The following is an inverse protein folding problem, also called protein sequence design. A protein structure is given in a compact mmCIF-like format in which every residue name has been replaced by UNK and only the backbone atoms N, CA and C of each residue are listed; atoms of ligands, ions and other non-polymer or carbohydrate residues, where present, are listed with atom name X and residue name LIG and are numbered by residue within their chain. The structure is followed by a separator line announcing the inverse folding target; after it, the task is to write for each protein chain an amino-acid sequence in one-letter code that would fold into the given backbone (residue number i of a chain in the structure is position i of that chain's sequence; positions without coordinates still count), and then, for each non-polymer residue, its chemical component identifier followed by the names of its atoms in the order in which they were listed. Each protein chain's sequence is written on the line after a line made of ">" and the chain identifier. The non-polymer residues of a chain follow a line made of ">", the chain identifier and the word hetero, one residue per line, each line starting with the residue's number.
data_IF_892557425941
#
_entry.id   IF_892557425941
#
_cell.length_a   1.000
_cell.length_b   1.000
_cell.length_c   1.000
_cell.angle_alpha   90.00
_cell.angle_beta   90.00
_cell.angle_gamma   90.00
#
_symmetry.space_group_name_H-M   'P 1'
#
loop_
_entity.id
_entity.type
_entity.pdbx_description
1 polymer ?
#
# COMPACT_ATOMS: atom_id res chain seq x y z
N UNK A 1 54.71 49.92 -14.38
CA UNK A 1 54.76 49.15 -13.07
C UNK A 1 54.45 47.43 -13.51
N UNK A 2 55.42 46.79 -14.14
CA UNK A 2 53.90 45.23 -13.80
C UNK A 2 55.21 44.47 -12.74
N UNK A 3 54.20 43.85 -12.50
CA UNK A 3 54.49 42.90 -11.70
C UNK A 3 53.64 41.45 -11.91
N UNK A 4 54.21 40.84 -13.08
CA UNK A 4 53.62 39.39 -13.21
C UNK A 4 53.33 38.57 -11.34
N UNK A 5 52.34 38.24 -11.26
CA UNK A 5 52.03 36.76 -10.47
C UNK A 5 52.34 35.92 -11.03
N UNK A 6 53.38 35.10 -10.65
CA UNK A 6 53.99 34.08 -10.69
C UNK A 6 53.24 32.71 -10.36
N UNK A 7 52.00 32.07 -10.76
CA UNK A 7 51.48 31.18 -9.84
C UNK A 7 52.39 29.95 -10.02
N UNK A 8 53.45 29.80 -9.18
CA UNK A 8 53.98 27.89 -8.78
C UNK A 8 52.99 26.78 -9.38
N UNK A 9 52.42 26.63 -10.55
CA UNK A 9 51.62 25.19 -10.17
C UNK A 9 52.87 24.47 -10.62
N UNK A 10 52.98 23.52 -9.14
CA UNK A 10 54.03 22.74 -8.91
C UNK A 10 53.47 21.40 -9.78
N UNK A 11 53.63 20.65 -11.11
CA UNK A 11 52.95 19.99 -11.83
C UNK A 11 52.70 18.36 -10.62
N UNK A 12 51.40 18.44 -10.84
CA UNK A 12 50.85 17.13 -9.78
C UNK A 12 52.59 15.96 -9.83
N UNK A 13 52.63 15.24 -9.14
CA UNK A 13 53.97 13.83 -8.99
C UNK A 13 53.51 12.52 -9.37
N UNK A 14 51.95 12.72 -9.93
CA UNK A 14 51.17 11.70 -10.65
C UNK A 14 50.05 12.09 -12.04
N UNK A 15 50.48 11.68 -13.11
CA UNK A 15 49.40 12.07 -14.07
C UNK A 15 48.52 12.32 -13.91
N UNK A 16 47.18 12.93 -14.38
CA UNK A 16 46.07 13.40 -14.30
C UNK A 16 45.36 12.27 -14.79
N UNK A 17 45.77 10.95 -15.72
CA UNK A 17 45.54 10.14 -15.79
C UNK A 17 45.08 9.16 -14.70
N UNK A 18 46.45 8.74 -14.05
CA UNK A 18 46.64 7.67 -13.01
C UNK A 18 45.27 8.40 -12.05
N UNK A 19 45.17 9.49 -11.72
CA UNK A 19 44.35 10.05 -10.79
C UNK A 19 42.78 9.82 -10.31
N UNK A 20 42.67 9.98 -12.11
CA UNK A 20 40.99 9.97 -12.81
C UNK A 20 40.45 8.73 -12.18
N UNK A 21 41.86 7.10 -12.65
CA UNK A 21 41.44 6.10 -12.80
C UNK A 21 41.33 5.46 -10.93
N UNK A 22 42.13 6.31 -10.54
CA UNK A 22 42.27 5.74 -8.71
C UNK A 22 41.06 6.30 -8.22
N UNK A 23 40.54 7.49 -8.32
CA UNK A 23 38.87 7.84 -8.30
C UNK A 23 38.04 6.85 -8.84
N UNK A 24 38.09 6.09 -9.75
CA UNK A 24 36.56 5.41 -10.48
C UNK A 24 36.92 4.28 -9.78
N UNK A 25 38.45 3.78 -9.84
CA UNK A 25 38.54 2.71 -8.55
C UNK A 25 37.81 2.77 -7.41
N UNK A 26 37.69 3.86 -6.56
CA UNK A 26 37.99 4.20 -5.40
C UNK A 26 36.18 4.47 -5.54
N UNK A 27 35.56 5.27 -6.42
CA UNK A 27 34.31 5.33 -6.22
C UNK A 27 33.50 3.72 -6.44
N UNK A 28 33.83 2.92 -7.51
CA UNK A 28 33.32 1.04 -7.62
C UNK A 28 33.92 0.68 -6.12
N UNK A 29 34.49 0.67 -5.99
CA UNK A 29 35.00 0.03 -4.26
C UNK A 29 34.17 0.58 -3.36
N UNK A 30 33.56 1.41 -3.11
CA UNK A 30 32.74 2.51 -2.65
C UNK A 30 31.34 2.20 -2.65
N UNK A 31 30.48 2.12 -3.95
CA UNK A 31 29.63 1.51 -4.86
C UNK A 31 29.39 0.39 -3.98
N UNK A 32 30.57 -0.59 -4.62
CA UNK A 32 30.12 -2.16 -4.06
C UNK A 32 29.97 -2.32 -2.73
N UNK A 33 30.54 -1.45 -1.68
CA UNK A 33 30.93 -1.56 -0.48
C UNK A 33 28.57 -1.41 0.27
N UNK A 34 28.55 -0.12 -0.22
CA UNK A 34 27.19 0.04 -0.08
C UNK A 34 25.83 -0.84 -0.29
N UNK A 35 26.54 -1.65 -1.51
CA UNK A 35 25.76 -2.84 -1.93
C UNK A 35 25.53 -4.10 -1.24
N UNK A 36 27.18 -4.27 -0.32
CA UNK A 36 27.44 -5.07 0.20
C UNK A 36 26.16 -5.06 1.30
N UNK A 37 26.28 -3.88 2.06
CA UNK A 37 25.51 -3.81 3.21
C UNK A 37 24.09 -3.85 2.95
N UNK A 38 23.52 -3.56 1.82
CA UNK A 38 22.22 -4.04 1.17
C UNK A 38 21.89 -5.63 1.43
N UNK A 39 22.64 -6.22 0.69
CA UNK A 39 22.77 -7.37 0.83
C UNK A 39 22.99 -8.32 1.80
N UNK A 40 23.87 -7.70 3.33
CA UNK A 40 24.17 -8.69 4.55
C UNK A 40 23.35 -8.05 4.94
N UNK A 41 22.10 -7.03 4.58
CA UNK A 41 20.62 -7.32 5.52
C UNK A 41 19.63 -8.37 5.16
N UNK A 42 19.66 -8.30 3.59
CA UNK A 42 18.54 -9.92 3.20
C UNK A 42 19.10 -10.91 3.68
N UNK A 43 20.55 -11.23 3.68
CA UNK A 43 21.36 -12.63 4.37
C UNK A 43 20.84 -12.34 5.93
N UNK A 44 21.21 -11.58 6.21
CA UNK A 44 20.65 -11.89 7.84
C UNK A 44 19.25 -11.72 8.46
N UNK A 45 18.66 -11.15 7.34
CA UNK A 45 17.21 -11.28 7.66
C UNK A 45 16.50 -12.63 6.97
N UNK A 46 17.04 -12.97 5.66
CA UNK A 46 16.75 -14.58 5.24
C UNK A 46 17.55 -15.67 5.68
N UNK A 47 18.22 -15.36 6.72
CA UNK A 47 18.81 -16.57 7.70
C UNK A 47 18.38 -16.30 9.35
N UNK A 48 17.73 -15.53 9.23
CA UNK A 48 17.22 -15.24 11.08
C UNK A 48 16.84 -16.85 11.81
N UNK A 49 17.17 -17.15 12.60
CA UNK A 49 16.39 -18.31 13.46
C UNK A 49 16.64 -17.41 15.19
N UNK A 50 15.10 -18.08 15.82
CA UNK A 50 14.43 -17.52 16.19
C UNK A 50 15.76 -17.89 17.51
N UNK A 51 16.22 -19.26 17.73
CA UNK A 51 17.17 -19.78 18.72
C UNK A 51 18.10 -19.20 18.59
N UNK A 52 18.82 -18.05 17.82
CA UNK A 52 20.26 -17.71 17.74
C UNK A 52 20.50 -17.07 18.87
N UNK A 53 21.72 -16.80 19.68
CA UNK A 53 22.00 -15.86 20.92
C UNK A 53 21.71 -14.27 19.85
N UNK A 54 21.17 -13.25 20.82
CA UNK A 54 20.82 -12.29 20.01
C UNK A 54 21.59 -11.03 21.29
N UNK A 55 21.69 -10.01 21.42
CA UNK A 55 21.84 -8.85 21.95
C UNK A 55 21.15 -8.76 23.50
N UNK A 56 20.02 -9.55 23.20
CA UNK A 56 18.83 -9.53 24.24
C UNK A 56 18.86 -11.00 24.86
N UNK A 57 18.97 -11.71 24.03
CA UNK A 57 18.90 -13.59 24.69
C UNK A 57 20.43 -14.00 24.48
N UNK A 58 21.09 -14.40 25.25
CA UNK A 58 22.45 -15.43 25.99
C UNK A 58 21.68 -16.61 25.80
N UNK A 59 22.24 -17.09 24.98
CA UNK A 59 21.87 -19.01 24.80
C UNK A 59 23.47 -19.00 24.52
N UNK A 60 23.20 -20.85 24.81
CA UNK A 60 24.74 -21.69 24.74
C UNK A 60 24.46 -22.41 23.20
N UNK A 61 23.49 -22.01 22.67
CA UNK A 61 23.41 -22.41 21.03
C UNK A 61 24.28 -21.40 20.20
N UNK A 62 24.93 -22.55 19.27
CA UNK A 62 25.51 -21.95 17.92
C UNK A 62 24.75 -21.20 17.16
N UNK A 63 25.47 -20.22 16.77
CA UNK A 63 24.59 -19.24 15.44
C UNK A 63 24.45 -19.68 14.64
N UNK A 64 23.45 -19.82 13.77
CA UNK A 64 23.20 -20.56 12.76
C UNK A 64 23.42 -19.43 11.36
N UNK A 65 22.42 -17.98 11.52
CA UNK A 65 23.12 -16.90 10.87
C UNK A 65 24.11 -17.03 9.80
N UNK A 66 23.97 -16.93 8.70
CA UNK A 66 24.97 -16.92 7.48
C UNK A 66 26.15 -15.86 7.64
N UNK A 67 25.93 -15.21 8.97
CA UNK A 67 26.76 -13.41 9.03
C UNK A 67 27.48 -13.46 10.29
N UNK A 68 26.54 -14.65 11.28
CA UNK A 68 27.50 -15.10 12.26
C UNK A 68 26.53 -14.06 12.80
N UNK A 69 27.29 -14.02 14.77
CA UNK A 69 26.55 -13.38 15.88
C UNK A 69 26.05 -11.74 14.98
N UNK A 70 26.66 -10.78 14.77
CA UNK A 70 26.47 -9.50 13.95
C UNK A 70 25.14 -9.50 13.02
N UNK A 71 25.07 -10.82 12.42
CA UNK A 71 23.68 -11.40 11.68
C UNK A 71 22.82 -11.22 12.17
N UNK A 72 22.75 -11.95 13.12
CA UNK A 72 21.25 -12.47 14.14
C UNK A 72 21.06 -11.86 14.57
N UNK A 73 22.03 -10.94 15.66
CA UNK A 73 21.56 -9.72 16.22
C UNK A 73 20.84 -8.59 15.32
N UNK A 74 21.38 -8.16 14.91
CA UNK A 74 20.96 -7.06 13.34
C UNK A 74 19.62 -7.52 12.97
N UNK A 75 19.06 -9.02 12.16
CA UNK A 75 18.05 -9.52 12.08
C UNK A 75 17.14 -9.16 12.91
N UNK A 76 17.32 -9.79 14.52
CA UNK A 76 16.33 -9.82 15.90
C UNK A 76 16.13 -8.35 15.94
N UNK A 77 16.63 -6.93 15.97
CA UNK A 77 16.50 -5.65 16.17
C UNK A 77 15.53 -4.92 15.21
N UNK A 78 16.09 -5.59 13.56
CA UNK A 78 15.20 -5.02 12.79
C UNK A 78 13.58 -5.59 12.89
N UNK A 79 13.47 -6.96 12.62
CA UNK A 79 12.06 -7.60 12.96
C UNK A 79 11.86 -7.30 14.14
N UNK A 80 12.27 -7.49 15.61
CA UNK A 80 11.52 -6.45 16.56
C UNK A 80 10.82 -5.14 16.32
N UNK A 81 11.75 -4.13 15.51
CA UNK A 81 11.24 -3.02 15.43
C UNK A 81 10.31 -2.63 14.45
N UNK A 82 10.70 -3.18 13.24
CA UNK A 82 10.10 -2.77 11.95
C UNK A 82 9.36 -3.87 11.42
N UNK A 83 9.31 -5.20 11.87
CA UNK A 83 8.93 -6.37 11.40
C UNK A 83 9.43 -6.82 9.92
N UNK A 84 8.45 -6.92 9.23
CA UNK A 84 8.07 -7.13 7.57
C UNK A 84 8.73 -6.32 7.15
N UNK A 85 8.56 -4.90 7.15
CA UNK A 85 9.21 -3.27 6.92
C UNK A 85 10.48 -3.28 6.84
N UNK A 86 11.12 -4.65 7.53
CA UNK A 86 12.80 -4.50 7.61
C UNK A 86 13.03 -4.38 6.35
N UNK A 87 13.23 -5.62 5.49
CA UNK A 87 13.30 -5.93 4.34
C UNK A 87 13.40 -4.69 2.86
N UNK A 88 12.70 -4.08 3.63
CA UNK A 88 12.59 -2.33 2.30
C UNK A 88 13.94 -1.42 3.09
N UNK A 89 14.72 -1.57 3.98
CA UNK A 89 16.02 -1.31 4.30
C UNK A 89 16.89 -1.62 3.58
N UNK A 90 16.79 -2.41 2.65
CA UNK A 90 18.00 -2.89 1.84
C UNK A 90 17.98 -2.61 0.83
N UNK A 91 16.69 -2.06 -0.19
CA UNK A 91 16.33 -1.80 -1.19
C UNK A 91 17.04 -0.69 -1.95
N UNK A 92 17.13 0.36 -1.09
CA UNK A 92 17.77 1.73 -1.22
C UNK A 92 19.38 1.48 -1.11
N UNK A 93 20.16 0.91 0.04
CA UNK A 93 21.78 0.42 0.04
C UNK A 93 21.98 -0.36 -1.58
N UNK A 94 21.25 -1.06 -1.84
CA UNK A 94 21.53 -1.71 -3.69
C UNK A 94 20.98 -0.78 -4.67
N UNK A 95 20.39 -0.08 -4.48
CA UNK A 95 20.34 1.14 -5.27
C UNK A 95 21.40 2.32 -5.54
N UNK A 96 21.38 2.44 -4.25
CA UNK A 96 22.33 3.66 -4.20
C UNK A 96 23.94 3.06 -4.18
N UNK A 97 24.64 1.56 -3.82
CA UNK A 97 25.55 1.07 -4.11
C UNK A 97 25.81 1.04 -5.91
N UNK A 98 24.94 0.85 -6.56
CA UNK A 98 24.70 1.35 -7.84
C UNK A 98 25.02 2.50 -8.52
N UNK A 99 23.97 3.46 -7.86
CA UNK A 99 24.53 4.94 -8.60
C UNK A 99 25.71 5.58 -8.06
N UNK A 100 26.46 4.90 -7.20
CA UNK A 100 28.05 5.64 -6.88
C UNK A 100 28.78 4.91 -7.79
N UNK A 101 28.57 3.41 -7.59
CA UNK A 101 29.75 2.81 -8.32
C UNK A 101 29.54 2.49 -9.96
N UNK A 102 28.13 3.50 -10.28
CA UNK A 102 28.35 4.36 -12.24
C UNK A 102 28.62 5.27 -12.35
N UNK A 103 28.92 6.12 -11.36
CA UNK A 103 29.47 7.73 -10.96
C UNK A 103 28.29 8.41 -11.45
N UNK A 104 27.27 8.05 -11.48
CA UNK A 104 25.51 8.34 -11.63
C UNK A 104 25.39 9.38 -10.84
N UNK A 105 25.92 10.04 -9.48
CA UNK A 105 26.19 10.86 -7.82
C UNK A 105 24.66 10.43 -7.21
N UNK A 106 24.72 11.01 -6.07
CA UNK A 106 23.65 11.24 -5.37
C UNK A 106 23.80 12.43 -4.90
N UNK A 107 23.16 13.32 -5.94
CA UNK A 107 22.73 14.79 -5.33
C UNK A 107 21.74 15.07 -4.13
N UNK A 108 22.49 15.48 -3.25
CA UNK A 108 21.28 15.76 -1.85
C UNK A 108 21.33 14.00 -1.34
N UNK A 109 22.67 13.61 -0.95
CA UNK A 109 22.91 12.44 -0.49
C UNK A 109 21.52 12.25 1.10
N UNK A 110 22.00 13.20 2.01
CA UNK A 110 21.47 13.77 3.15
C UNK A 110 19.59 13.49 3.11
N UNK A 111 19.52 14.12 2.08
CA UNK A 111 17.58 14.37 2.51
C UNK A 111 17.09 12.58 2.24
N UNK A 112 18.18 11.68 0.89
CA UNK A 112 17.75 10.66 0.66
C UNK A 112 17.84 9.65 2.13
N UNK A 113 19.19 9.64 2.78
CA UNK A 113 18.93 9.36 4.06
C UNK A 113 17.94 9.69 4.87
N UNK A 114 17.74 10.71 5.31
CA UNK A 114 16.34 11.26 6.09
C UNK A 114 15.40 10.46 5.54
N UNK A 115 15.16 10.57 4.44
CA UNK A 115 13.29 10.18 3.99
C UNK A 115 13.03 8.28 3.98
N UNK A 116 14.87 7.67 3.98
CA UNK A 116 14.25 6.25 4.49
C UNK A 116 13.56 5.99 6.09
N UNK A 117 14.20 6.23 7.13
CA UNK A 117 13.13 5.97 8.13
C UNK A 117 11.81 6.47 8.07
N UNK A 118 11.24 7.03 7.41
CA UNK A 118 9.62 7.59 7.34
C UNK A 118 9.46 6.33 6.18
N UNK A 119 9.95 5.93 5.28
CA UNK A 119 9.82 5.16 4.42
C UNK A 119 9.32 3.48 5.00
N UNK A 120 10.14 3.44 5.79
CA UNK A 120 10.24 2.34 6.91
C UNK A 120 9.23 2.03 7.80
N UNK A 121 8.75 3.40 8.01
CA UNK A 121 8.02 3.79 8.95
C UNK A 121 6.27 3.47 8.21
N UNK A 122 6.10 4.25 7.43
CA UNK A 122 5.15 3.34 7.05
C UNK A 122 5.01 2.68 5.90
N UNK A 123 6.26 1.19 5.89
CA UNK A 123 5.80 0.23 5.57
C UNK A 123 5.59 -0.66 6.48
N UNK A 124 5.86 -0.32 7.94
CA UNK A 124 5.63 -0.80 9.10
C UNK A 124 4.09 -0.90 9.23
N UNK A 125 3.78 0.58 9.21
CA UNK A 125 2.28 0.98 9.43
C UNK A 125 1.23 -0.16 8.40
N UNK A 126 2.24 -0.05 7.12
CA UNK A 126 1.12 -1.49 6.44
C UNK A 126 0.93 -2.32 6.63
N UNK A 127 2.24 -2.99 7.22
CA UNK A 127 2.22 -4.26 7.63
C UNK A 127 1.54 -4.86 8.95
N UNK A 128 0.99 -4.02 10.17
CA UNK A 128 0.58 -4.21 11.04
C UNK A 128 -0.80 -4.64 10.87
N UNK A 129 -1.29 -4.11 9.44
CA UNK A 129 -2.69 -4.74 9.29
C UNK A 129 -2.65 -6.43 9.18
N UNK A 130 -1.80 -6.84 9.31
CA UNK A 130 -1.32 -8.37 8.83
C UNK A 130 -1.63 -8.90 10.02
N UNK A 131 -1.52 -8.07 11.73
CA UNK A 131 -0.91 -8.60 13.28
C UNK A 131 -1.48 -9.86 13.16
N UNK A 132 -0.68 -11.06 13.88
CA UNK A 132 -1.51 -12.11 14.45
C UNK A 132 -2.02 -12.00 15.39
N UNK A 133 -2.77 -10.96 15.22
CA UNK A 133 -4.23 -11.24 16.43
C UNK A 133 -5.31 -11.16 15.47
N UNK A 134 -5.19 -10.61 14.43
CA UNK A 134 -6.44 -10.25 13.32
C UNK A 134 -6.78 -11.46 12.77
N UNK A 135 -5.38 -12.30 12.53
CA UNK A 135 -4.99 -13.54 11.42
C UNK A 135 -4.79 -14.20 12.30
N UNK A 136 -5.41 -14.49 13.58
CA UNK A 136 -5.67 -15.95 14.44
C UNK A 136 -6.62 -16.87 14.52
N UNK A 137 -7.02 -16.34 12.88
CA UNK A 137 -7.66 -17.33 12.45
C UNK A 137 -6.77 -18.44 11.32
N UNK A 138 -6.52 -19.46 11.62
CA UNK A 138 -5.34 -20.74 11.24
C UNK A 138 -5.13 -20.33 9.88
N UNK A 139 -5.59 -19.84 8.83
CA UNK A 139 -5.95 -19.90 7.48
C UNK A 139 -5.35 -19.01 6.58
N UNK A 140 -4.44 -17.59 7.37
CA UNK A 140 -3.97 -16.73 6.73
C UNK A 140 -2.22 -16.44 7.16
N UNK A 141 -1.77 -17.43 8.14
CA UNK A 141 -0.66 -17.01 8.41
C UNK A 141 0.63 -17.04 7.22
N UNK A 142 0.67 -15.46 6.48
CA UNK A 142 1.97 -15.72 5.63
C UNK A 142 3.24 -15.92 5.46
N UNK A 143 3.46 -15.92 6.86
CA UNK A 143 4.91 -16.66 7.10
C UNK A 143 4.99 -17.32 9.26
N UNK A 144 5.10 -18.57 8.58
CA UNK A 144 4.92 -19.76 9.29
C UNK A 144 4.16 -19.37 11.00
N UNK A 145 5.04 -19.72 12.19
CA UNK A 145 4.33 -19.17 13.60
C UNK A 145 5.78 -17.60 13.81
N UNK A 146 5.01 -16.54 13.51
CA UNK A 146 5.93 -15.54 13.74
C UNK A 146 6.44 -15.55 15.03
N UNK A 147 7.52 -15.41 14.82
CA UNK A 147 8.27 -15.52 16.10
C UNK A 147 8.44 -15.09 17.52
N UNK A 148 7.75 -13.61 17.42
CA UNK A 148 7.36 -12.46 18.80
C UNK A 148 6.13 -12.56 19.27
N UNK A 149 5.92 -12.71 20.37
CA UNK A 149 5.19 -12.93 21.15
C UNK A 149 4.73 -11.33 21.65
N UNK A 150 3.60 -11.38 20.67
CA UNK A 150 2.55 -9.57 21.39
C UNK A 150 3.13 -9.17 20.14
N UNK A 151 4.14 -9.32 19.42
CA UNK A 151 4.06 -7.97 18.10
C UNK A 151 3.35 -8.45 17.15
N UNK A 152 3.15 -7.42 16.23
CA UNK A 152 2.69 -8.04 14.80
C UNK A 152 3.63 -7.95 13.55
N UNK A 153 3.08 -8.17 12.81
CA UNK A 153 3.92 -8.12 11.46
C UNK A 153 4.20 -6.44 11.49
N UNK A 154 4.23 -5.38 11.51
CA UNK A 154 4.52 -4.59 11.73
C UNK A 154 6.27 -3.92 12.64
N UNK A 155 6.00 -4.74 13.53
CA UNK A 155 6.56 -5.06 14.76
C UNK A 155 6.57 -3.95 15.66
N UNK A 156 7.27 -3.50 16.66
CA UNK A 156 7.08 -2.22 17.36
C UNK A 156 6.26 -1.17 16.68
N UNK A 157 7.53 -0.05 16.21
CA UNK A 157 7.13 0.68 15.17
C UNK A 157 5.66 0.65 14.94
N UNK A 158 5.50 -0.52 13.63
CA UNK A 158 4.45 -0.48 13.33
C UNK A 158 2.89 -0.41 13.73
N UNK A 159 2.71 -1.23 14.78
CA UNK A 159 2.07 -1.68 15.22
C UNK A 159 1.53 -0.32 16.51
N UNK A 160 2.69 0.26 17.12
CA UNK A 160 2.33 1.57 17.72
C UNK A 160 1.70 2.77 16.99
N UNK A 161 2.82 2.86 15.52
CA UNK A 161 1.55 3.75 14.30
C UNK A 161 0.58 3.70 14.28
N UNK A 162 0.06 2.36 13.98
CA UNK A 162 -1.29 1.80 14.35
C UNK A 162 -2.23 2.14 15.05
N UNK A 163 -1.82 2.02 16.07
CA UNK A 163 -2.67 2.34 17.02
C UNK A 163 -2.84 4.04 17.67
N UNK A 164 -2.26 4.71 17.25
CA UNK A 164 -2.12 6.31 17.23
C UNK A 164 -2.68 6.06 15.95
N UNK A 165 -2.86 5.89 14.83
CA UNK A 165 -3.76 5.74 13.45
C UNK A 165 -5.12 5.76 14.11
N UNK A 166 -5.59 4.50 14.63
CA UNK A 166 -6.97 4.07 15.14
C UNK A 166 -7.48 5.35 16.72
N UNK A 167 -6.68 5.43 17.36
CA UNK A 167 -6.64 6.92 18.02
C UNK A 167 -7.01 7.75 17.10
N UNK A 168 -6.95 8.65 17.00
CA UNK A 168 -6.91 9.84 16.04
C UNK A 168 -8.01 9.68 15.35
N UNK A 169 -8.21 8.61 14.64
CA UNK A 169 -9.52 8.82 13.93
C UNK A 169 -10.77 8.63 15.14
N UNK A 170 -10.73 7.59 16.01
CA UNK A 170 -11.86 7.47 17.57
C UNK A 170 -11.66 8.82 18.00
N UNK A 171 -10.61 10.08 17.99
CA UNK A 171 -10.95 11.11 18.45
C UNK A 171 -11.63 12.22 17.73
N UNK A 172 -11.66 11.76 16.58
CA UNK A 172 -12.34 12.52 15.19
C UNK A 172 -13.77 12.20 15.10
N UNK A 173 -14.27 11.43 15.93
CA UNK A 173 -15.92 10.43 15.61
C UNK A 173 -15.50 9.76 14.40
N UNK A 174 -14.32 9.24 13.80
CA UNK A 174 -14.46 8.28 12.48
C UNK A 174 -13.76 6.67 12.99
N UNK A 175 -14.23 6.01 12.66
CA UNK A 175 -13.39 4.29 13.17
C UNK A 175 -13.20 4.00 11.71
N UNK A 176 -11.71 4.06 11.40
CA UNK A 176 -11.26 3.50 10.12
C UNK A 176 -11.47 1.72 10.08
N UNK A 177 -11.57 1.21 8.95
CA UNK A 177 -11.64 0.07 9.05
C UNK A 177 -10.28 0.15 8.31
N UNK A 178 -9.74 -1.38 9.45
CA UNK A 178 -7.60 -1.53 9.39
C UNK A 178 -6.93 -1.54 7.78
N UNK A 179 -8.08 -1.35 6.77
CA UNK A 179 -7.01 -1.42 5.52
C UNK A 179 -6.38 -0.27 5.04
N UNK A 180 -7.62 0.95 6.42
CA UNK A 180 -7.34 2.14 5.30
C UNK A 180 -5.91 2.48 6.26
N UNK A 181 -5.74 2.00 7.65
CA UNK A 181 -4.25 2.54 8.05
C UNK A 181 -2.80 1.84 6.61
N UNK A 182 -3.58 0.76 6.67
CA UNK A 182 -2.64 -0.06 5.71
C UNK A 182 -2.32 0.34 4.38
N UNK A 183 -3.36 0.98 3.76
CA UNK A 183 -3.13 1.84 2.30
C UNK A 183 -2.79 3.20 2.29
N UNK A 184 -2.78 3.44 3.66
CA UNK A 184 -2.14 4.66 3.53
C UNK A 184 -0.52 4.56 3.90
N UNK A 185 -0.15 3.73 4.82
CA UNK A 185 1.41 3.28 4.76
C UNK A 185 1.99 2.60 3.60
N UNK A 186 1.36 2.12 3.01
CA UNK A 186 1.97 1.61 2.02
C UNK A 186 2.01 2.68 0.84
N UNK A 187 0.78 3.41 0.34
CA UNK A 187 1.03 4.30 -0.47
C UNK A 187 1.60 5.75 -0.11
N UNK A 188 1.96 5.69 1.02
CA UNK A 188 3.05 7.05 1.87
C UNK A 188 4.68 6.13 1.51
N UNK A 189 4.63 4.91 2.03
CA UNK A 189 5.79 4.06 1.86
C UNK A 189 6.27 3.91 0.66
N UNK A 190 5.74 3.79 -0.82
CA UNK A 190 6.17 3.55 -1.92
C UNK A 190 6.36 4.97 -2.13
N UNK A 191 5.99 5.98 -2.06
CA UNK A 191 6.20 7.10 -2.07
C UNK A 191 7.46 7.69 -1.65
N UNK A 192 7.62 7.54 -0.26
CA UNK A 192 9.03 7.62 0.56
C UNK A 192 10.25 6.89 0.36
N UNK A 193 9.81 5.35 -0.34
CA UNK A 193 10.90 4.59 -1.07
C UNK A 193 11.19 4.99 -2.14
N UNK A 194 10.93 5.52 -2.84
CA UNK A 194 11.27 6.20 -4.58
C UNK A 194 11.66 7.61 -3.74
N UNK A 195 11.37 8.40 -3.50
CA UNK A 195 12.37 9.67 -3.00
C UNK A 195 13.49 9.12 -1.95
N UNK A 196 13.66 7.92 -1.52
CA UNK A 196 14.80 7.88 -0.74
C UNK A 196 16.44 6.93 -1.82
N UNK A 197 15.29 6.49 -3.28
CA UNK A 197 16.21 6.11 -4.02
C UNK A 197 16.84 6.63 -4.81
N UNK A 198 16.11 8.17 -5.04
CA UNK A 198 17.07 9.44 -5.71
C UNK A 198 16.38 9.30 -7.03
N UNK A 199 15.60 8.60 -7.27
CA UNK A 199 15.13 8.53 -8.99
C UNK A 199 15.18 9.78 -9.66
N UNK A 200 15.66 9.82 -10.47
CA UNK A 200 15.89 11.07 -11.52
C UNK A 200 14.68 11.60 -12.68
N UNK A 201 14.45 12.64 -12.99
CA UNK A 201 13.25 13.07 -13.56
C UNK A 201 13.15 11.90 -14.66
N UNK A 202 13.85 12.01 -15.41
CA UNK A 202 13.85 10.52 -16.71
C UNK A 202 13.59 9.28 -16.20
N UNK A 203 14.05 8.88 -14.93
CA UNK A 203 13.69 7.34 -14.67
C UNK A 203 12.05 7.52 -14.03
N UNK A 204 11.78 8.47 -13.37
CA UNK A 204 10.41 8.74 -13.07
C UNK A 204 9.58 8.93 -14.66
N UNK A 205 10.12 9.34 -15.63
CA UNK A 205 9.30 9.22 -16.83
C UNK A 205 9.24 7.77 -17.31
N UNK A 206 10.27 7.00 -17.31
CA UNK A 206 10.07 5.42 -17.46
C UNK A 206 9.13 4.52 -16.65
N UNK A 207 9.14 4.91 -15.24
CA UNK A 207 8.00 4.29 -13.92
C UNK A 207 7.09 4.45 -14.82
N UNK A 208 6.65 5.84 -15.29
CA UNK A 208 5.30 6.42 -15.76
C UNK A 208 4.89 5.84 -16.96
N UNK A 209 5.37 5.90 -17.49
CA UNK A 209 5.56 4.90 -18.92
C UNK A 209 5.60 3.55 -19.08
N UNK A 210 5.57 3.13 -17.79
CA UNK A 210 5.05 1.20 -17.56
C UNK A 210 4.17 1.42 -16.83
N UNK A 211 3.45 2.08 -15.72
CA UNK A 211 2.09 2.26 -15.39
C UNK A 211 0.94 2.73 -16.15
N UNK A 212 1.29 3.65 -16.94
CA UNK A 212 0.57 3.99 -18.21
C UNK A 212 0.34 2.65 -19.13
N UNK A 213 1.31 1.73 -19.45
CA UNK A 213 0.89 0.83 -20.22
C UNK A 213 0.27 -0.49 -19.60
N UNK A 214 0.94 -0.81 -18.15
CA UNK A 214 -0.21 -1.39 -17.16
C UNK A 214 -1.58 -0.86 -17.38
N UNK A 215 -1.63 0.60 -17.18
CA UNK A 215 -3.08 1.07 -17.02
C UNK A 215 -4.17 0.65 -18.14
N UNK A 216 -3.32 1.07 -19.25
CA UNK A 216 -3.92 0.85 -20.44
C UNK A 216 -4.42 -0.76 -21.05
N UNK A 217 -3.01 -1.80 -20.40
CA UNK A 217 -3.79 -3.11 -20.36
C UNK A 217 -5.13 -3.67 -19.67
N UNK A 218 -4.74 -3.02 -18.23
CA UNK A 218 -6.31 -2.91 -17.39
C UNK A 218 -7.49 -2.52 -17.74
N UNK A 219 -7.47 -1.55 -18.74
CA UNK A 219 -8.58 -0.49 -19.14
C UNK A 219 -9.34 -1.24 -20.77
N UNK A 220 -8.06 -1.90 -21.01
CA UNK A 220 -8.56 -2.84 -22.44
C UNK A 220 -9.24 -4.06 -21.83
N UNK A 221 -8.94 -4.96 -20.56
CA UNK A 221 -8.85 -6.09 -20.15
C UNK A 221 -10.84 -5.76 -19.94
N UNK A 222 -10.50 -4.79 -19.11
CA UNK A 222 -11.88 -3.88 -18.35
C UNK A 222 -13.49 -3.46 -19.14
N UNK A 223 -12.81 -3.23 -20.78
CA UNK A 223 -13.72 -2.94 -21.86
C UNK A 223 -14.02 -4.06 -22.66
N UNK A 224 -13.05 -5.21 -23.05
CA UNK A 224 -13.06 -6.41 -23.34
C UNK A 224 -14.18 -7.12 -22.80
N UNK A 225 -14.49 -7.54 -21.10
CA UNK A 225 -14.85 -7.68 -19.93
C UNK A 225 -16.66 -6.80 -20.44
N UNK A 226 -16.38 -5.50 -20.57
CA UNK A 226 -17.87 -4.84 -21.13
C UNK A 226 -18.64 -5.11 -21.50
N UNK A 227 -17.77 -5.85 -23.26
CA UNK A 227 -18.27 -5.94 -24.52
C UNK A 227 -18.57 -7.42 -24.28
N UNK A 228 -18.21 -8.34 -23.52
CA UNK A 228 -18.39 -9.55 -23.88
C UNK A 228 -19.69 -9.87 -22.82
N UNK A 229 -19.82 -8.83 -21.73
CA UNK A 229 -21.27 -9.28 -20.68
C UNK A 229 -22.18 -8.40 -21.61
N UNK A 230 -22.03 -7.80 -21.98
CA UNK A 230 -23.24 -7.00 -23.06
C UNK A 230 -23.31 -7.50 -24.41
N UNK A 231 -22.48 -8.74 -25.13
CA UNK A 231 -22.83 -9.41 -26.14
C UNK A 231 -23.57 -11.11 -25.20
N UNK A 232 -23.02 -11.46 -24.32
CA UNK A 232 -23.77 -12.35 -23.64
C UNK A 232 -25.48 -12.48 -23.19
N UNK A 233 -25.62 -11.01 -22.76
CA UNK A 233 -26.80 -9.84 -22.92
C UNK A 233 -28.37 -10.19 -24.16
N UNK A 234 -27.29 -10.06 -25.22
CA UNK A 234 -27.51 -10.17 -26.53
C UNK A 234 -28.32 -11.58 -27.13
N UNK A 235 -28.21 -12.86 -26.34
CA UNK A 235 -27.71 -13.99 -26.31
C UNK A 235 -28.21 -14.89 -26.00
N UNK A 236 -28.84 -13.63 -24.61
CA UNK A 236 -29.61 -14.25 -23.91
C UNK A 236 -30.99 -14.50 -24.21
N UNK A 237 -31.68 -15.79 -24.23
CA UNK A 237 -33.21 -15.92 -24.94
C UNK A 237 -34.32 -14.98 -24.11
N UNK A 238 -35.00 -14.53 -24.62
CA UNK A 238 -36.36 -13.77 -23.73
C UNK A 238 -36.61 -15.29 -22.42
N UNK A 239 -37.21 -14.37 -20.92
CA UNK A 239 -37.37 -15.15 -19.88
C UNK A 239 -38.74 -15.99 -21.03
N UNK A 240 -38.77 -17.42 -20.08
CA UNK A 240 -40.22 -17.77 -20.58
C UNK A 240 -41.39 -17.28 -20.38
N UNK A 241 -42.27 -16.52 -21.22
CA UNK A 241 -43.05 -16.23 -20.70
C UNK A 241 -43.99 -14.92 -21.82
N UNK A 242 -42.21 -14.44 -22.39
CA UNK A 242 -42.60 -13.37 -23.19
C UNK A 242 -43.45 -13.67 -24.32
N UNK A 243 -44.18 -13.40 -25.07
CA UNK A 243 -45.23 -13.95 -25.69
C UNK A 243 -44.93 -12.63 -27.20
N UNK A 244 -44.62 -13.38 -28.32
CA UNK A 244 -44.28 -12.07 -29.45
C UNK A 244 -45.56 -11.54 -29.63
N UNK A 245 -45.59 -10.06 -29.41
CA UNK A 245 -46.92 -8.83 -29.79
C UNK A 245 -46.63 -9.37 -30.96
N UNK A 246 -47.61 -10.07 -32.03
CA UNK A 246 -47.88 -10.38 -33.02
C UNK A 246 -48.07 -9.25 -34.24
N UNK A 247 -47.67 -8.92 -34.83
CA UNK A 247 -47.90 -8.27 -36.04
C UNK A 247 -49.29 -8.59 -36.44
N UNK A 248 -50.72 -7.42 -36.34
CA UNK A 248 -51.63 -7.34 -36.67
C UNK A 248 -51.66 -7.44 -38.13
N UNK A 249 -52.46 -8.27 -38.34
CA UNK A 249 -52.79 -8.48 -39.72
C UNK A 249 -53.74 -7.33 -40.49
N UNK A 250 -53.78 -7.16 -41.84
CA UNK A 250 -54.18 -5.80 -42.08
C UNK A 250 -56.04 -6.03 -42.18
N UNK A 251 -56.58 -5.97 -41.17
CA UNK A 251 -58.37 -5.66 -41.05
C UNK A 251 -58.89 -5.45 -42.27
N UNK A 252 -60.06 -5.79 -42.36
CA UNK A 252 -60.81 -5.73 -43.48
C UNK A 252 -61.72 -3.99 -43.45
N UNK A 253 -62.08 -3.74 -44.49
CA UNK A 253 -62.14 -2.28 -45.06
C UNK A 253 -63.39 -1.87 -43.91
N UNK A 254 -63.45 -0.84 -42.89
CA UNK A 254 -64.37 -0.32 -42.69
C UNK A 254 -65.68 0.56 -43.45
N UNK A 255 -66.73 0.05 -43.52
CA UNK A 255 -67.96 0.75 -43.77
C UNK A 255 -68.92 1.18 -43.14
N UNK A 256 -68.84 2.49 -42.55
CA UNK A 256 -69.61 3.26 -42.31
C UNK A 256 -71.13 2.57 -41.45
N UNK A 257 -71.19 3.66 -40.11
CA UNK A 257 -72.01 4.43 -39.52
C UNK A 257 -71.74 4.91 -38.12
N UNK A 258 -71.56 6.07 -38.04
CA UNK A 258 -72.88 7.70 -38.17
C UNK A 258 -73.90 7.18 -36.68
N UNK A 259 -73.53 7.92 -36.05
CA UNK A 259 -73.95 8.87 -34.99
C UNK A 259 -73.57 9.09 -33.99
N UNK A 260 -73.26 10.15 -33.42
CA UNK A 260 -72.95 11.11 -32.52
C UNK A 260 -74.53 11.00 -31.47
N UNK A 261 -74.32 12.24 -30.40
CA UNK A 261 -73.13 12.52 -29.08
C UNK A 261 -73.59 11.88 -28.11
N UNK A 262 -73.34 12.19 -26.82
CA UNK A 262 -73.50 13.74 -26.32
C UNK A 262 -72.79 13.41 -25.01
N UNK A 263 -71.98 14.92 -24.56
CA UNK A 263 -70.98 15.16 -23.40
C UNK A 263 -71.96 15.32 -22.39
N UNK A 264 -71.23 14.91 -21.10
CA UNK A 264 -70.37 16.30 -19.78
C UNK A 264 -70.04 15.59 -19.55
N UNK A 265 -68.94 16.89 -18.90
CA UNK A 265 -67.96 17.38 -18.25
C UNK A 265 -68.15 17.71 -16.57
N UNK A 266 -67.02 18.22 -16.06
CA UNK A 266 -66.62 16.87 -14.93
C UNK A 266 -66.68 18.04 -13.17
N UNK A 267 -66.57 17.31 -12.54
CA UNK A 267 -66.67 17.82 -11.04
C UNK A 267 -65.33 17.38 -10.27
N UNK A 268 -64.41 18.64 -9.97
CA UNK A 268 -63.35 18.40 -8.59
C UNK A 268 -63.89 18.51 -7.16
N UNK A 269 -63.75 17.46 -6.11
CA UNK A 269 -63.05 18.44 -5.16
C UNK A 269 -62.29 17.20 -4.45
N UNK A 270 -61.31 17.98 -3.57
CA UNK A 270 -60.26 18.07 -2.51
C UNK A 270 -60.82 18.36 -1.08
N UNK A 271 -60.74 17.13 -0.44
CA UNK A 271 -60.29 17.21 1.36
C UNK A 271 -60.46 15.93 2.33
N UNK A 272 -58.51 15.64 2.50
CA UNK A 272 -58.23 16.38 4.02
C UNK A 272 -58.13 15.38 5.11
N UNK A 273 -57.10 15.13 5.74
CA UNK A 273 -56.63 13.83 6.01
C UNK A 273 -57.46 13.70 7.69
N UNK A 274 -57.68 12.43 8.23
CA UNK A 274 -57.73 12.34 9.50
C UNK A 274 -56.82 11.13 10.08
N UNK A 275 -56.39 11.66 11.38
CA UNK A 275 -55.79 10.92 12.55
C UNK A 275 -56.59 9.84 13.66
N UNK A 276 -56.16 8.58 13.85
CA UNK A 276 -56.76 8.56 15.01
C UNK A 276 -55.34 7.44 15.72
N UNK A 277 -55.54 8.05 16.86
CA UNK A 277 -54.82 7.76 17.89
C UNK A 277 -55.67 6.59 18.71
N UNK A 278 -54.56 5.47 18.76
CA UNK A 278 -55.24 4.34 20.49
C UNK A 278 -53.53 4.08 21.07
N UNK A 279 -53.48 4.58 22.48
CA UNK A 279 -52.59 3.93 23.15
C UNK A 279 -53.25 2.46 23.58
N UNK A 280 -51.90 2.30 24.16
CA UNK A 280 -52.19 1.62 25.22
C UNK A 280 -50.81 1.15 26.36
N UNK A 281 -50.84 1.11 27.92
CA UNK A 281 -49.96 1.68 28.77
C UNK A 281 -49.81 0.58 29.48
N UNK A 282 -48.73 0.11 30.44
CA UNK A 282 -47.86 -0.27 31.37
C UNK A 282 -47.93 -1.88 31.77
N UNK A 283 -47.41 -1.97 32.61
CA UNK A 283 -46.96 -1.53 33.59
C UNK A 283 -44.92 -1.68 33.92
N UNK A 284 -44.58 -0.87 35.15
CA UNK A 284 -43.38 -1.42 35.41
C UNK A 284 -43.96 -1.87 37.24
N UNK A 285 -43.04 -2.75 37.35
CA UNK A 285 -43.20 -3.09 39.15
C UNK A 285 -41.51 -3.49 39.40
N UNK A 286 -41.37 -2.53 40.42
CA UNK A 286 -39.97 -2.36 41.14
C UNK A 286 -39.65 -3.46 42.25
N UNK A 287 -38.53 -3.97 42.84
CA UNK A 287 -38.68 -4.08 44.36
C UNK A 287 -37.36 -3.55 44.58
N UNK A 288 -37.15 -3.08 45.49
CA UNK A 288 -36.05 -2.33 46.37
C UNK A 288 -35.32 -2.95 47.42
N UNK A 289 -34.69 -1.84 48.16
CA UNK A 289 -33.22 -2.44 48.55
C UNK A 289 -32.43 -2.84 49.89
N UNK A 290 -30.99 -2.85 50.35
CA UNK A 290 -30.55 -2.99 51.18
C UNK A 290 -28.93 -3.17 51.53
N UNK A 291 -28.51 -2.67 51.57
CA UNK A 291 -27.07 -3.01 52.24
C UNK A 291 -26.92 -3.28 53.75
N UNK A 292 -25.88 -3.28 54.77
CA UNK A 292 -24.11 -2.48 54.72
C UNK A 292 -23.19 -3.41 54.05
#
# INVERSE_FOLDING_TARGET
>A
MAQGQANTHKPPLLPAAMIQALKRWAQTCFGLLIAAIGVAIILALASFDPADPTLNRSTDAGVSNLLGFPGAALADLLLQTLGLASVILALPFLGWGWRVGAARGLPWFWTHLLVLPVAALCFALAASYFSSSSLSSARYSLIGSWPFDGLGYGGLLGDRLASWFYRLGAGLGWAPPGWVAALVGFVGGVLALLAALGISRAEWRAVLAVLGRFGRGIGRLILLYGLWCAGVKRMSPPPPGASPKAAMPPGPPLKSSVKRPENKKPAKKASGPKKNARARSFPISMLSPAAP
#
